data_IF_449840410546
#
_entry.id   IF_449840410546
#
_cell.length_a   1.000
_cell.length_b   1.000
_cell.length_c   1.000
_cell.angle_alpha   90.00
_cell.angle_beta   90.00
_cell.angle_gamma   90.00
#
_symmetry.space_group_name_H-M   'P 1'
#
loop_
_entity.id
_entity.type
_entity.pdbx_description
1 polymer ?
#
# COMPACT_ATOMS: atom_id res chain seq x y z
N UNK A 1 -30.52 10.76 -21.22
CA UNK A 1 -30.59 9.21 -20.04
C UNK A 1 -31.54 9.40 -18.78
N UNK A 2 -32.45 8.35 -18.27
CA UNK A 2 -32.60 8.53 -17.63
C UNK A 2 -32.72 8.46 -15.94
N UNK A 3 -33.07 9.24 -15.53
CA UNK A 3 -32.28 9.37 -13.38
C UNK A 3 -33.53 8.54 -12.95
N UNK A 4 -34.53 7.44 -13.63
CA UNK A 4 -35.05 6.80 -12.79
C UNK A 4 -34.85 5.01 -12.79
N UNK A 5 -34.16 4.59 -13.11
CA UNK A 5 -33.30 3.56 -13.73
C UNK A 5 -32.70 3.11 -12.22
N UNK A 6 -32.40 3.70 -11.04
CA UNK A 6 -31.87 3.99 -9.68
C UNK A 6 -32.45 3.88 -8.81
N UNK A 7 -33.69 4.19 -8.56
CA UNK A 7 -34.31 3.97 -7.89
C UNK A 7 -35.37 2.98 -7.46
N UNK A 8 -35.63 2.21 -9.00
CA UNK A 8 -35.87 0.99 -9.40
C UNK A 8 -35.45 -0.42 -8.74
N UNK A 9 -34.13 -0.25 -9.22
CA UNK A 9 -33.67 -1.46 -8.11
C UNK A 9 -33.69 -1.43 -7.52
N UNK A 10 -33.86 -0.27 -6.32
CA UNK A 10 -34.27 -0.95 -4.71
C UNK A 10 -35.25 -1.24 -4.22
N UNK A 11 -36.60 -1.22 -5.24
CA UNK A 11 -37.91 -1.35 -4.49
C UNK A 11 -38.15 -3.06 -4.93
N UNK A 12 -37.53 -3.60 -5.80
CA UNK A 12 -37.54 -4.78 -5.76
C UNK A 12 -36.98 -6.22 -4.90
N UNK A 13 -36.46 -5.34 -4.02
CA UNK A 13 -35.83 -6.52 -2.89
C UNK A 13 -36.25 -6.77 -1.12
N UNK A 14 -37.26 -6.40 -1.76
CA UNK A 14 -38.36 -6.53 -0.51
C UNK A 14 -39.34 -7.33 -0.40
N UNK A 15 -39.32 -8.76 -0.72
CA UNK A 15 -40.23 -9.55 -0.72
C UNK A 15 -39.76 -11.37 -0.58
N UNK A 16 -39.96 -11.80 0.51
CA UNK A 16 -39.46 -13.40 0.68
C UNK A 16 -38.07 -13.69 1.50
N UNK A 17 -38.29 -13.65 2.72
CA UNK A 17 -38.01 -14.13 3.47
C UNK A 17 -39.52 -14.87 5.13
N UNK A 18 -39.98 -16.22 4.31
CA UNK A 18 -41.20 -16.60 5.71
C UNK A 18 -40.55 -18.13 5.34
N UNK A 19 -39.68 -18.72 6.32
CA UNK A 19 -40.23 -20.56 6.19
C UNK A 19 -38.72 -21.17 5.93
N UNK A 20 -38.31 -21.72 7.38
CA UNK A 20 -37.99 -22.86 7.29
C UNK A 20 -36.74 -23.53 8.01
N UNK A 21 -37.51 -23.58 9.71
CA UNK A 21 -36.14 -24.32 10.16
C UNK A 21 -35.86 -25.56 10.06
N UNK A 22 -34.63 -25.54 9.69
CA UNK A 22 -33.78 -27.33 9.45
C UNK A 22 -32.27 -26.75 9.86
N UNK A 23 -31.72 -27.45 10.72
CA UNK A 23 -30.42 -27.77 11.20
C UNK A 23 -29.21 -28.08 9.90
N UNK A 24 -28.74 -26.72 9.81
CA UNK A 24 -27.63 -27.11 8.74
C UNK A 24 -26.69 -26.20 9.41
N UNK A 25 -25.17 -26.71 10.43
CA UNK A 25 -24.18 -25.89 10.50
C UNK A 25 -23.78 -25.30 9.22
N UNK A 26 -24.23 -23.68 9.00
CA UNK A 26 -23.57 -22.92 7.90
C UNK A 26 -22.01 -23.03 8.53
N UNK A 27 -21.32 -23.58 7.88
CA UNK A 27 -19.90 -23.21 8.04
C UNK A 27 -19.93 -21.63 6.96
N UNK A 28 -19.94 -20.66 8.38
CA UNK A 28 -19.40 -19.54 8.01
C UNK A 28 -17.94 -19.29 7.29
N UNK A 29 -17.87 -18.80 5.94
CA UNK A 29 -16.63 -18.93 5.75
C UNK A 29 -15.94 -17.32 6.67
N UNK A 30 -15.05 -17.69 7.49
CA UNK A 30 -14.22 -17.23 8.27
C UNK A 30 -13.32 -16.30 8.07
N UNK A 31 -14.07 -15.18 7.43
CA UNK A 31 -12.82 -14.28 7.10
C UNK A 31 -12.20 -13.81 7.98
N UNK A 32 -10.67 -14.47 7.60
CA UNK A 32 -9.60 -14.27 8.75
C UNK A 32 -9.44 -13.47 8.65
N UNK A 33 -10.14 -12.49 9.36
CA UNK A 33 -9.19 -11.20 9.61
C UNK A 33 -8.38 -11.48 11.34
N UNK A 34 -7.01 -12.27 10.92
CA UNK A 34 -5.93 -12.75 11.17
C UNK A 34 -4.82 -12.72 11.03
N UNK A 35 -4.46 -11.01 11.39
CA UNK A 35 -2.75 -11.25 11.17
C UNK A 35 -2.87 -9.96 11.77
N UNK A 36 -2.91 -9.72 13.18
CA UNK A 36 -2.15 -8.67 14.48
C UNK A 36 -1.14 -9.76 14.47
N UNK A 37 -0.21 -9.13 14.40
CA UNK A 37 1.06 -9.50 14.70
C UNK A 37 2.23 -10.50 13.85
N UNK A 38 1.95 -10.59 12.65
CA UNK A 38 3.16 -10.97 11.63
C UNK A 38 3.80 -9.72 11.21
N UNK A 39 4.95 -9.71 11.41
CA UNK A 39 5.73 -8.10 11.12
C UNK A 39 5.59 -8.79 9.41
N UNK A 40 5.04 -7.51 8.34
CA UNK A 40 4.85 -7.97 7.25
C UNK A 40 6.82 -8.46 6.77
N UNK A 41 6.61 -8.97 5.42
CA UNK A 41 8.26 -9.07 4.63
C UNK A 41 8.48 -7.78 4.19
N UNK A 42 9.77 -7.40 4.33
CA UNK A 42 10.90 -6.43 3.75
C UNK A 42 10.35 -7.07 1.99
N UNK A 43 10.58 -5.86 1.60
CA UNK A 43 11.08 -5.48 -0.54
C UNK A 43 12.36 -6.00 -0.69
N UNK A 44 11.79 -6.85 -1.25
CA UNK A 44 13.37 -7.47 -1.64
C UNK A 44 13.90 -6.45 -3.34
N UNK A 45 14.77 -6.15 -3.75
CA UNK A 45 15.86 -5.40 -4.45
C UNK A 45 15.27 -6.12 -5.84
N UNK A 46 15.16 -7.41 -5.39
CA UNK A 46 15.55 -8.29 -6.85
C UNK A 46 13.77 -8.84 -7.34
N UNK A 47 12.89 -7.95 -6.70
CA UNK A 47 11.51 -8.09 -7.21
C UNK A 47 11.40 -7.40 -8.26
N UNK A 48 10.80 -8.15 -9.93
CA UNK A 48 9.97 -7.64 -10.81
C UNK A 48 9.56 -5.96 -10.41
N UNK A 49 8.97 -5.39 -9.31
CA UNK A 49 8.03 -4.05 -9.20
C UNK A 49 9.53 -3.48 -8.70
N UNK A 50 10.20 -4.04 -7.66
CA UNK A 50 10.83 -2.88 -6.73
C UNK A 50 12.00 -2.81 -7.95
N UNK A 51 12.38 -3.45 -8.95
CA UNK A 51 13.61 -3.23 -10.24
C UNK A 51 12.85 -2.03 -11.33
N UNK A 52 11.73 -2.09 -11.49
CA UNK A 52 10.96 -1.46 -11.94
C UNK A 52 10.87 -0.18 -11.73
N UNK A 53 10.62 0.37 -10.20
CA UNK A 53 10.56 1.17 -10.12
C UNK A 53 11.76 2.39 -9.78
N UNK A 54 12.99 1.12 -9.47
CA UNK A 54 14.51 1.10 -8.72
C UNK A 54 14.85 1.40 -7.32
N UNK A 55 13.70 0.59 -6.99
CA UNK A 55 13.80 0.74 -5.29
C UNK A 55 15.41 0.06 -5.01
N UNK A 56 15.73 0.48 -4.08
CA UNK A 56 17.08 0.29 -3.40
C UNK A 56 16.92 0.37 -1.52
N UNK A 57 17.55 -0.66 -1.09
CA UNK A 57 17.26 -0.22 0.46
C UNK A 57 18.07 0.42 0.99
N UNK A 58 18.89 0.89 0.43
CA UNK A 58 20.14 1.86 0.75
C UNK A 58 19.70 3.17 -0.57
N UNK A 59 19.16 4.43 0.19
CA UNK A 59 19.26 5.47 -0.91
C UNK A 59 20.63 5.97 -1.24
N UNK A 60 22.15 5.81 -0.68
CA UNK A 60 22.66 5.94 -0.74
C UNK A 60 23.80 5.21 -2.23
N UNK A 61 23.10 3.97 -1.84
CA UNK A 61 23.51 3.01 -3.31
C UNK A 61 22.77 3.29 -5.20
N UNK A 62 21.90 4.49 -4.72
CA UNK A 62 20.93 4.20 -5.98
C UNK A 62 22.20 4.83 -6.90
N UNK A 63 22.14 4.01 -8.13
CA UNK A 63 23.04 4.81 -9.60
C UNK A 63 22.32 6.06 -9.82
N UNK A 64 22.84 7.18 -9.68
CA UNK A 64 22.08 8.22 -10.01
C UNK A 64 22.78 8.63 -11.38
N UNK A 65 23.22 7.55 -12.24
CA UNK A 65 23.62 7.87 -14.07
C UNK A 65 21.90 7.15 -14.37
N UNK A 66 21.85 6.28 -13.84
CA UNK A 66 20.55 5.46 -14.21
C UNK A 66 19.17 6.56 -13.58
N UNK A 67 19.03 7.14 -12.71
CA UNK A 67 17.93 7.35 -11.75
C UNK A 67 18.52 8.82 -11.70
N UNK A 68 18.16 9.53 -12.91
CA UNK A 68 18.30 11.17 -13.04
C UNK A 68 17.61 12.09 -11.80
N UNK A 69 16.52 11.30 -11.67
CA UNK A 69 15.58 12.07 -10.53
C UNK A 69 16.91 11.94 -8.67
N UNK A 70 17.41 11.06 -8.50
CA UNK A 70 18.32 10.81 -7.30
C UNK A 70 19.45 11.75 -7.56
N UNK A 71 20.12 12.05 -8.98
CA UNK A 71 21.22 12.53 -8.94
C UNK A 71 21.02 14.67 -9.34
N UNK A 72 20.06 15.18 -9.37
CA UNK A 72 18.97 16.37 -8.87
C UNK A 72 19.80 16.45 -7.31
N UNK A 73 19.52 18.35 -7.36
CA UNK A 73 19.97 19.12 -6.69
C UNK A 73 19.48 18.70 -5.01
N UNK A 74 18.19 18.10 -4.97
CA UNK A 74 17.73 17.57 -3.92
C UNK A 74 17.80 15.71 -3.29
N UNK A 75 18.62 15.14 -4.49
CA UNK A 75 18.33 13.70 -4.66
C UNK A 75 19.19 13.45 -3.84
N UNK A 76 20.40 14.18 -2.59
CA UNK A 76 20.98 13.33 -1.84
C UNK A 76 19.89 13.19 -0.84
N UNK A 77 19.00 13.98 -0.56
CA UNK A 77 18.18 14.04 0.91
C UNK A 77 17.18 13.34 1.03
N UNK A 78 16.75 12.66 -0.74
CA UNK A 78 15.21 12.09 -1.26
C UNK A 78 15.77 10.10 -0.28
N UNK A 79 15.02 9.99 0.51
CA UNK A 79 14.66 8.57 1.38
C UNK A 79 13.22 8.18 1.22
N UNK A 80 12.83 7.20 1.32
CA UNK A 80 11.45 6.49 1.91
C UNK A 80 11.29 7.44 3.28
N UNK A 81 12.13 7.58 4.55
CA UNK A 81 11.10 8.18 5.46
C UNK A 81 10.73 9.57 5.22
N UNK A 82 11.42 10.22 4.11
CA UNK A 82 10.88 11.60 3.93
C UNK A 82 9.99 11.43 2.61
N UNK A 83 9.52 10.29 2.41
CA UNK A 83 8.74 10.12 1.04
C UNK A 83 6.86 10.36 1.11
N UNK A 84 6.30 10.94 0.59
CA UNK A 84 4.57 11.20 0.83
C UNK A 84 4.06 9.82 1.01
N UNK A 85 4.61 8.56 0.28
CA UNK A 85 4.15 7.15 0.09
C UNK A 85 4.49 6.75 0.85
N UNK A 86 5.19 6.85 1.70
CA UNK A 86 5.52 6.21 3.22
C UNK A 86 5.19 6.38 3.92
N UNK A 87 4.62 5.16 4.77
CA UNK A 87 3.46 4.92 6.14
C UNK A 87 2.60 6.32 5.73
N UNK A 88 1.74 6.24 4.73
CA UNK A 88 0.36 6.72 4.59
C UNK A 88 0.94 8.47 4.61
N UNK A 89 2.44 9.25 4.64
CA UNK A 89 2.89 10.26 5.10
C UNK A 89 3.27 10.56 6.38
N UNK A 90 2.58 9.53 6.80
CA UNK A 90 3.34 9.74 8.76
C UNK A 90 4.72 10.03 8.57
N UNK A 91 5.41 10.88 9.46
CA UNK A 91 6.42 10.99 9.41
C UNK A 91 7.07 9.42 11.10
N UNK A 92 7.94 8.60 10.80
CA UNK A 92 8.17 7.69 11.85
C UNK A 92 9.58 8.12 11.94
N UNK A 93 10.59 7.47 13.12
CA UNK A 93 12.08 7.09 13.74
C UNK A 93 12.36 5.41 13.30
N UNK A 94 10.87 4.64 12.78
CA UNK A 94 11.15 3.20 12.32
C UNK A 94 12.50 3.06 11.17
N UNK A 95 12.95 2.27 11.37
CA UNK A 95 13.58 1.58 10.42
C UNK A 95 13.05 1.04 9.13
N UNK A 96 11.75 0.78 9.44
CA UNK A 96 11.37 0.31 7.82
C UNK A 96 9.74 0.52 8.49
N UNK A 97 8.57 0.29 6.84
CA UNK A 97 7.49 0.97 7.34
C UNK A 97 6.77 0.79 6.01
N UNK A 98 5.53 0.70 6.13
CA UNK A 98 4.65 0.58 4.55
C UNK A 98 4.62 1.30 3.69
N UNK A 99 4.25 1.02 2.32
CA UNK A 99 5.08 2.24 1.21
C UNK A 99 3.42 1.60 0.55
N UNK A 100 2.62 3.08 -0.21
CA UNK A 100 1.53 2.50 -0.81
C UNK A 100 1.78 1.59 -2.22
N UNK A 101 3.29 1.95 -2.89
CA UNK A 101 3.33 1.17 -3.89
C UNK A 101 3.88 -0.43 -3.74
N UNK A 102 3.90 -0.84 -2.47
CA UNK A 102 4.08 -2.24 -2.27
C UNK A 102 3.52 -2.87 -1.25
N UNK A 103 2.35 -3.24 -1.32
CA UNK A 103 1.14 -3.57 -0.31
C UNK A 103 1.54 -4.87 0.16
N UNK A 104 0.85 -4.69 1.57
CA UNK A 104 1.80 -6.33 2.20
C UNK A 104 2.99 -6.02 2.04
N UNK A 105 3.78 -5.37 1.86
CA UNK A 105 4.93 -5.62 2.20
C UNK A 105 6.04 -4.21 3.24
N UNK A 106 6.89 -4.09 3.87
CA UNK A 106 7.59 -2.93 4.32
C UNK A 106 8.59 -2.54 3.17
N UNK A 107 8.89 -1.32 3.58
CA UNK A 107 10.47 -0.70 2.34
C UNK A 107 11.10 0.06 3.96
N UNK A 108 12.66 0.34 3.86
CA UNK A 108 13.73 0.66 4.24
C UNK A 108 13.12 1.85 4.49
N UNK A 109 13.14 2.57 5.78
CA UNK A 109 13.11 4.19 5.93
C UNK A 109 14.27 4.63 5.16
N UNK A 110 15.68 4.26 5.38
CA UNK A 110 16.52 4.71 4.61
C UNK A 110 16.41 4.50 3.35
N UNK A 111 15.97 3.71 2.62
CA UNK A 111 15.74 3.28 1.14
C UNK A 111 15.65 4.30 0.04
N UNK A 112 15.07 4.22 -1.32
CA UNK A 112 14.78 5.14 -2.29
C UNK A 112 13.94 4.40 -2.98
N UNK A 113 12.93 5.15 -4.14
CA UNK A 113 12.53 4.38 -5.88
C UNK A 113 12.28 5.75 -6.29
N UNK A 114 12.50 5.76 -7.82
CA UNK A 114 12.25 7.12 -8.80
C UNK A 114 11.05 7.15 -8.40
N UNK A 115 10.00 6.94 -7.89
CA UNK A 115 8.58 7.19 -7.55
C UNK A 115 8.20 8.33 -6.28
N UNK A 116 9.73 8.57 -6.08
CA UNK A 116 9.70 9.47 -4.68
C UNK A 116 8.76 10.58 -4.68
N UNK A 117 8.10 11.08 -3.68
CA UNK A 117 7.48 12.53 -3.52
C UNK A 117 7.35 12.83 -2.44
N UNK A 118 7.94 14.32 -2.34
CA UNK A 118 8.74 14.67 -0.94
C UNK A 118 7.56 15.01 -0.04
N UNK A 119 7.46 14.71 1.17
CA UNK A 119 6.61 14.52 2.12
C UNK A 119 6.44 16.02 2.87
N UNK A 120 5.82 16.99 2.79
CA UNK A 120 5.68 17.75 3.18
C UNK A 120 5.85 18.50 4.81
N UNK A 121 5.54 17.36 5.49
CA UNK A 121 5.23 17.07 7.00
C UNK A 121 6.62 16.60 7.56
N UNK A 122 7.87 16.64 6.68
CA UNK A 122 9.01 15.98 7.18
C UNK A 122 9.96 16.89 6.86
N UNK A 123 10.72 17.42 7.53
CA UNK A 123 11.48 18.46 8.14
C UNK A 123 13.37 17.73 7.51
#
# INVERSE_FOLDING_TARGET
MNQNSRRDFLKLSTLTVVGAAALGRLMTPSMAHAQAGKKLPMVAESEPQAKALGYHVDAAKVDVKKWAKKGGADGKTQICGNCMLFNGGKVTTDKDGPCSLFPQKLVATAGWCNSWVKNPAAK
#
